data_IF_985912849493
#
_entry.id   IF_985912849493
#
_cell.length_a   1.000
_cell.length_b   1.000
_cell.length_c   1.000
_cell.angle_alpha   90.00
_cell.angle_beta   90.00
_cell.angle_gamma   90.00
#
_symmetry.space_group_name_H-M   'P 1'
#
loop_
_entity.id
_entity.type
_entity.pdbx_description
1 polymer ?
#
# COMPACT_ATOMS: atom_id res chain seq x y z
N UNK A 1 -6.21 22.34 -22.79
CA UNK A 1 -5.76 21.06 -22.04
C UNK A 1 -5.75 19.90 -22.23
N UNK A 2 -5.20 18.67 -22.92
CA UNK A 2 -5.48 17.47 -23.22
C UNK A 2 -4.78 16.37 -22.11
N UNK A 3 -4.88 15.58 -22.74
CA UNK A 3 -4.00 14.41 -21.64
C UNK A 3 -3.36 14.30 -21.92
N UNK A 4 -2.44 14.56 -22.64
CA UNK A 4 -1.05 14.43 -23.32
C UNK A 4 -0.58 15.13 -22.58
N UNK A 5 -1.11 16.71 -22.54
CA UNK A 5 -0.20 17.98 -21.80
C UNK A 5 -0.08 17.33 -19.97
N UNK A 6 -1.01 16.57 -19.62
CA UNK A 6 -1.02 16.02 -18.42
C UNK A 6 -0.47 15.20 -18.21
N UNK A 7 0.14 14.21 -19.32
CA UNK A 7 1.30 12.72 -19.52
C UNK A 7 2.37 13.33 -19.21
N UNK A 8 2.67 14.35 -19.75
CA UNK A 8 4.30 15.33 -19.83
C UNK A 8 4.25 15.84 -18.66
N UNK A 9 3.45 16.70 -18.45
CA UNK A 9 3.57 17.25 -16.92
C UNK A 9 3.72 16.45 -15.54
N UNK A 10 3.13 15.46 -15.75
CA UNK A 10 3.34 14.04 -14.50
C UNK A 10 4.95 13.69 -14.84
N UNK A 11 4.95 13.44 -16.31
CA UNK A 11 6.79 13.08 -16.24
C UNK A 11 7.71 14.02 -16.14
N UNK A 12 7.43 15.09 -16.36
CA UNK A 12 8.87 16.40 -15.78
C UNK A 12 8.49 16.21 -14.56
N UNK A 13 7.45 16.07 -13.73
CA UNK A 13 7.42 16.28 -12.17
C UNK A 13 8.08 15.13 -11.66
N UNK A 14 8.41 13.42 -12.10
CA UNK A 14 9.34 12.25 -11.76
C UNK A 14 10.24 12.05 -12.09
N UNK A 15 10.37 12.57 -13.66
CA UNK A 15 12.27 12.85 -13.92
C UNK A 15 13.01 14.02 -13.70
N UNK A 16 12.00 15.06 -12.86
CA UNK A 16 12.38 16.42 -12.70
C UNK A 16 13.60 16.89 -13.84
N UNK A 17 13.55 16.65 -15.54
CA UNK A 17 14.01 17.11 -16.74
C UNK A 17 13.32 17.09 -17.69
N UNK A 18 13.33 17.91 -18.16
CA UNK A 18 12.51 18.07 -19.84
C UNK A 18 13.36 17.34 -20.77
N UNK A 19 14.29 16.68 -21.00
CA UNK A 19 15.32 16.37 -21.96
C UNK A 19 15.13 14.55 -21.27
N UNK A 20 14.71 13.91 -19.89
CA UNK A 20 14.47 12.67 -19.75
C UNK A 20 13.32 12.53 -19.87
N UNK A 21 12.49 13.10 -19.84
CA UNK A 21 10.79 13.05 -19.54
C UNK A 21 10.40 12.78 -21.50
N UNK A 22 11.47 13.70 -22.07
CA UNK A 22 11.65 13.67 -23.72
C UNK A 22 11.45 12.48 -24.10
N UNK A 23 12.58 11.66 -23.60
CA UNK A 23 13.38 10.46 -23.82
C UNK A 23 12.39 9.44 -23.63
N UNK A 24 12.09 8.99 -22.54
CA UNK A 24 10.52 8.44 -21.61
C UNK A 24 9.54 8.56 -22.68
N UNK A 25 8.81 9.74 -23.01
CA UNK A 25 7.81 9.40 -23.56
C UNK A 25 7.99 9.89 -25.39
N UNK A 26 9.61 9.47 -25.64
CA UNK A 26 9.24 9.09 -27.50
C UNK A 26 9.04 10.53 -28.41
N UNK A 27 8.98 11.78 -27.54
CA UNK A 27 8.84 12.71 -28.47
C UNK A 27 10.01 13.89 -28.01
N UNK A 28 10.03 14.84 -28.86
CA UNK A 28 11.36 16.21 -28.70
C UNK A 28 11.29 16.78 -27.59
N UNK A 29 12.15 17.46 -26.96
CA UNK A 29 12.61 18.39 -25.94
C UNK A 29 11.79 19.46 -26.59
N UNK A 30 12.02 19.90 -27.72
CA UNK A 30 10.99 21.38 -28.11
C UNK A 30 9.41 21.05 -28.05
N UNK A 31 8.93 19.60 -27.98
CA UNK A 31 7.20 19.61 -28.05
C UNK A 31 6.87 19.58 -26.67
N UNK A 32 7.93 18.70 -25.80
CA UNK A 32 7.44 19.28 -24.52
C UNK A 32 7.65 20.14 -23.96
N UNK A 33 8.59 21.17 -24.26
CA UNK A 33 8.83 22.47 -23.93
C UNK A 33 7.63 23.39 -24.31
N UNK A 34 6.80 23.43 -25.17
CA UNK A 34 5.86 23.75 -26.13
C UNK A 34 4.92 23.31 -25.37
N UNK A 35 4.28 22.54 -25.70
CA UNK A 35 3.17 21.80 -24.30
C UNK A 35 3.06 21.95 -23.04
N UNK A 36 4.38 21.56 -22.26
CA UNK A 36 4.19 22.62 -20.92
C UNK A 36 3.90 24.16 -20.94
N UNK A 37 4.25 24.99 -21.84
CA UNK A 37 4.35 26.43 -22.02
C UNK A 37 2.66 26.63 -22.22
N UNK A 38 1.91 25.94 -22.87
CA UNK A 38 0.67 25.86 -23.81
C UNK A 38 -0.21 25.55 -22.28
N UNK A 39 0.26 24.56 -21.74
CA UNK A 39 -0.46 24.22 -20.18
C UNK A 39 -0.45 25.09 -19.47
N UNK A 40 0.87 25.96 -19.09
CA UNK A 40 0.71 26.86 -18.29
C UNK A 40 -0.21 28.11 -18.51
N UNK A 41 0.30 28.50 -19.79
CA UNK A 41 -0.85 29.56 -20.05
C UNK A 41 -2.00 29.56 -20.44
N UNK A 42 -3.00 28.34 -20.33
CA UNK A 42 -4.24 28.10 -20.11
C UNK A 42 -4.47 28.03 -18.80
N UNK A 43 -3.51 27.31 -17.81
CA UNK A 43 -3.60 27.39 -16.02
C UNK A 43 -4.04 28.63 -15.59
N UNK A 44 -2.67 29.55 -16.26
CA UNK A 44 -2.55 31.15 -15.96
C UNK A 44 -1.92 31.27 -15.05
N UNK A 45 -0.44 29.96 -14.76
CA UNK A 45 0.37 30.21 -13.81
C UNK A 45 1.28 29.18 -13.83
N UNK A 46 2.59 29.31 -13.76
CA UNK A 46 3.48 28.33 -14.02
C UNK A 46 3.44 27.63 -12.84
N UNK A 47 4.00 26.35 -13.55
CA UNK A 47 4.30 24.82 -12.47
C UNK A 47 5.44 24.50 -12.09
N UNK A 48 6.32 25.21 -13.19
CA UNK A 48 7.62 24.83 -12.70
C UNK A 48 8.45 26.19 -12.41
N UNK A 49 9.21 26.43 -11.64
CA UNK A 49 10.42 27.53 -11.33
C UNK A 49 11.39 27.51 -12.52
N UNK A 50 11.74 28.44 -13.27
CA UNK A 50 12.52 28.87 -14.31
C UNK A 50 13.87 29.55 -13.83
N UNK A 51 14.74 28.17 -12.92
CA UNK A 51 16.00 29.61 -12.67
C UNK A 51 17.22 29.22 -13.58
N UNK A 52 17.44 29.94 -14.23
CA UNK A 52 18.79 30.12 -15.32
C UNK A 52 20.07 29.14 -14.72
N UNK A 53 20.12 28.34 -15.07
CA UNK A 53 21.52 27.35 -15.02
C UNK A 53 21.82 26.33 -14.49
N UNK A 54 19.96 26.06 -13.60
CA UNK A 54 19.63 24.88 -12.98
C UNK A 54 19.40 23.99 -13.88
N UNK A 55 19.62 22.56 -13.59
CA UNK A 55 19.19 21.40 -14.50
C UNK A 55 18.61 20.69 -14.08
N UNK A 56 17.94 20.93 -12.55
CA UNK A 56 16.72 20.10 -12.12
C UNK A 56 15.51 21.08 -12.51
N UNK A 57 14.26 20.97 -12.92
CA UNK A 57 13.19 21.45 -12.24
C UNK A 57 12.95 21.76 -11.12
N UNK A 58 12.06 22.64 -10.58
CA UNK A 58 11.28 22.25 -9.39
C UNK A 58 10.23 22.76 -9.13
N UNK A 59 9.21 22.44 -8.72
CA UNK A 59 7.69 22.95 -8.58
C UNK A 59 7.27 23.81 -8.07
N UNK A 60 6.76 25.34 -8.60
CA UNK A 60 6.55 26.09 -8.01
C UNK A 60 5.10 25.31 -7.09
N UNK A 61 4.66 26.79 -6.09
CA UNK A 61 3.70 26.00 -5.35
C UNK A 61 2.51 25.64 -6.07
N UNK A 62 1.87 26.01 -6.68
CA UNK A 62 0.42 25.95 -7.63
C UNK A 62 1.02 24.52 -8.35
N UNK A 63 2.40 24.28 -9.04
CA UNK A 63 2.49 23.39 -9.62
C UNK A 63 2.77 21.96 -8.57
N UNK A 64 2.81 22.09 -7.45
CA UNK A 64 2.69 20.83 -6.51
C UNK A 64 1.07 21.04 -6.32
N UNK A 65 0.39 21.74 -6.15
CA UNK A 65 -1.11 21.18 -5.79
C UNK A 65 -1.85 20.66 -6.81
N UNK A 66 -1.09 21.22 -7.76
CA UNK A 66 -1.68 21.23 -9.59
C UNK A 66 -1.02 19.38 -9.59
N UNK A 67 -0.05 18.91 -9.05
CA UNK A 67 -0.12 17.23 -9.15
C UNK A 67 -0.81 16.22 -8.73
N UNK A 68 -1.61 16.95 -7.93
CA UNK A 68 -2.73 15.85 -7.68
C UNK A 68 -4.46 15.80 -8.16
N UNK A 69 -4.62 17.16 -9.37
CA UNK A 69 -5.41 17.43 -10.32
C UNK A 69 -4.61 16.48 -11.32
N UNK A 70 -3.90 16.83 -11.61
CA UNK A 70 -3.35 15.99 -12.79
C UNK A 70 -3.49 14.51 -12.40
N UNK A 71 -2.81 13.97 -11.16
CA UNK A 71 -3.21 12.77 -11.54
C UNK A 71 -4.79 12.10 -11.27
N UNK A 72 -5.67 13.02 -10.62
CA UNK A 72 -7.06 12.58 -10.99
C UNK A 72 -7.70 12.72 -12.10
N UNK A 73 -7.27 13.32 -13.22
CA UNK A 73 -6.99 14.06 -14.45
C UNK A 73 -6.91 12.61 -15.64
N UNK A 74 -5.60 12.15 -15.17
CA UNK A 74 -5.25 11.27 -15.84
C UNK A 74 -5.94 9.27 -15.47
N UNK A 75 -6.46 9.68 -14.10
CA UNK A 75 -7.60 8.73 -13.90
C UNK A 75 -8.76 8.48 -14.33
N UNK A 76 -8.85 9.68 -14.35
CA UNK A 76 -10.82 9.73 -15.45
C UNK A 76 -10.81 9.78 -16.67
N UNK A 77 -9.42 9.59 -16.89
CA UNK A 77 -8.86 9.87 -18.68
C UNK A 77 -9.48 8.38 -19.15
N UNK A 78 -8.20 7.46 -18.40
CA UNK A 78 -8.01 5.71 -17.89
C UNK A 78 -9.09 5.33 -17.95
N UNK A 79 -10.31 5.59 -17.08
CA UNK A 79 -11.67 5.67 -16.86
C UNK A 79 -12.42 5.41 -17.94
N UNK A 80 -12.61 6.76 -18.64
CA UNK A 80 -12.94 6.91 -19.79
C UNK A 80 -12.72 6.21 -21.38
N UNK A 81 -11.29 5.69 -20.92
CA UNK A 81 -11.12 4.87 -22.08
C UNK A 81 -11.23 3.24 -21.80
N UNK A 82 -11.21 2.94 -20.28
CA UNK A 82 -11.89 1.50 -20.57
C UNK A 82 -13.54 1.21 -20.61
N UNK A 83 -14.38 2.46 -20.48
CA UNK A 83 -15.47 2.24 -21.00
C UNK A 83 -15.80 2.34 -22.50
N UNK A 84 -14.43 2.66 -23.37
CA UNK A 84 -14.89 2.07 -24.60
C UNK A 84 -13.93 0.74 -25.02
N UNK A 85 -13.66 -0.23 -24.08
CA UNK A 85 -13.07 -1.35 -24.20
C UNK A 85 -13.86 -2.39 -23.46
N UNK A 86 -15.74 -2.04 -23.34
CA UNK A 86 -16.44 -2.79 -22.86
C UNK A 86 -16.57 -4.00 -22.50
N UNK A 87 -14.95 -4.88 -22.92
CA UNK A 87 -15.21 -6.57 -22.81
C UNK A 87 -14.03 -7.11 -21.62
N UNK A 88 -13.63 -6.54 -20.73
CA UNK A 88 -12.62 -6.76 -19.41
C UNK A 88 -13.15 -6.35 -18.61
N UNK A 89 -13.38 -7.13 -17.53
CA UNK A 89 -14.26 -7.22 -16.22
C UNK A 89 -12.39 -7.03 -15.57
N UNK A 90 -12.60 -5.65 -15.03
CA UNK A 90 -10.86 -5.73 -14.44
C UNK A 90 -11.41 -4.68 -12.93
N UNK A 91 -10.88 -5.30 -12.17
CA UNK A 91 -11.11 -5.06 -10.79
C UNK A 91 -9.11 -4.44 -10.40
N UNK A 92 -9.12 -3.68 -9.48
CA UNK A 92 -7.75 -2.85 -9.31
C UNK A 92 -7.88 -2.90 -7.90
N UNK A 93 -7.37 -3.50 -6.60
CA UNK A 93 -7.42 -3.57 -5.16
C UNK A 93 -5.64 -3.46 -4.67
N UNK A 94 -5.85 -2.85 -3.55
CA UNK A 94 -4.38 -2.49 -3.09
C UNK A 94 -4.40 -3.03 -1.22
N UNK A 95 -3.98 -3.79 -0.77
CA UNK A 95 -3.46 -4.44 0.29
C UNK A 95 -2.62 -4.19 0.89
N UNK A 96 -2.26 -4.28 2.31
CA UNK A 96 -0.81 -4.43 3.08
C UNK A 96 -0.91 -6.10 2.87
N UNK A 97 0.67 -5.83 3.06
CA UNK A 97 1.20 -7.52 2.51
C UNK A 97 0.62 -8.87 3.62
N UNK A 98 0.61 -8.82 4.95
CA UNK A 98 -0.42 -9.30 5.88
C UNK A 98 -1.29 -9.68 5.69
N UNK A 99 -2.76 -8.26 4.96
CA UNK A 99 -3.97 -8.53 4.85
C UNK A 99 -3.93 -9.28 3.27
N UNK A 100 -2.63 -9.20 2.28
CA UNK A 100 -3.52 -10.20 1.03
C UNK A 100 -3.02 -11.61 1.53
N UNK A 101 -2.19 -12.04 2.55
CA UNK A 101 -2.26 -13.57 2.75
C UNK A 101 -2.64 -13.82 3.65
N UNK A 102 -3.63 -13.16 4.58
CA UNK A 102 -4.37 -13.67 5.77
C UNK A 102 -5.76 -13.50 4.96
N UNK A 103 -6.06 -12.72 4.14
CA UNK A 103 -7.56 -12.53 3.38
C UNK A 103 -7.62 -12.34 1.91
N UNK A 104 -6.91 -11.92 1.10
CA UNK A 104 -7.17 -11.15 -0.01
C UNK A 104 -6.97 -12.85 -1.34
N UNK A 105 -5.78 -13.50 -0.58
CA UNK A 105 -5.12 -14.46 -1.36
C UNK A 105 -6.18 -15.72 -1.50
N UNK A 106 -6.70 -15.78 -0.49
CA UNK A 106 -7.27 -17.13 -0.47
C UNK A 106 -9.55 -16.75 -0.84
N UNK A 107 -9.68 -15.40 -0.90
CA UNK A 107 -10.41 -14.81 -1.75
C UNK A 107 -10.69 -14.90 -3.31
N UNK A 108 -9.40 -14.39 -3.55
CA UNK A 108 -8.90 -13.89 -4.86
C UNK A 108 -8.77 -15.60 -5.83
N UNK A 109 -8.70 -16.74 -5.74
CA UNK A 109 -8.40 -18.19 -5.84
C UNK A 109 -9.23 -18.55 -6.64
N UNK A 110 -10.01 -18.45 -5.58
CA UNK A 110 -11.64 -18.90 -5.86
C UNK A 110 -12.36 -18.32 -6.91
N UNK A 111 -12.18 -16.94 -6.74
CA UNK A 111 -13.05 -16.00 -7.31
C UNK A 111 -12.38 -16.27 -9.34
N UNK A 112 -10.95 -15.78 -9.32
CA UNK A 112 -10.59 -16.40 -10.78
C UNK A 112 -10.65 -17.41 -11.17
N UNK A 113 -10.71 -18.81 -10.60
CA UNK A 113 -11.22 -20.07 -11.37
C UNK A 113 -12.51 -19.80 -11.57
N UNK A 114 -13.70 -19.33 -10.56
CA UNK A 114 -14.73 -19.51 -11.17
C UNK A 114 -14.95 -18.18 -12.60
N UNK A 115 -14.66 -17.33 -12.38
CA UNK A 115 -14.71 -16.25 -13.60
C UNK A 115 -13.05 -15.50 -14.64
N UNK A 116 -13.34 -16.80 -15.51
CA UNK A 116 -12.02 -16.79 -16.32
C UNK A 116 -11.94 -15.49 -16.97
N UNK A 117 -12.83 -14.16 -17.44
CA UNK A 117 -12.62 -13.03 -17.97
C UNK A 117 -12.64 -12.02 -16.94
N UNK A 118 -12.54 -12.34 -15.48
CA UNK A 118 -12.43 -11.20 -14.76
C UNK A 118 -10.57 -11.04 -14.42
N UNK A 119 -10.55 -9.87 -14.29
CA UNK A 119 -9.37 -9.41 -15.04
C UNK A 119 -8.68 -8.73 -13.10
N UNK A 120 -7.75 -9.08 -12.59
CA UNK A 120 -7.13 -8.41 -11.39
C UNK A 120 -5.84 -7.83 -11.39
N UNK A 121 -5.59 -6.64 -10.96
CA UNK A 121 -4.65 -5.59 -9.99
C UNK A 121 -4.56 -5.90 -9.10
N UNK A 122 -3.73 -6.36 -8.53
CA UNK A 122 -3.65 -6.38 -6.20
C UNK A 122 -1.87 -5.57 -6.29
N UNK A 123 -2.14 -4.36 -5.57
CA UNK A 123 -0.86 -3.73 -5.47
C UNK A 123 -0.83 -4.26 -3.90
N UNK A 124 1.04 -4.30 -3.30
CA UNK A 124 1.06 -4.51 -2.14
C UNK A 124 1.55 -3.03 -1.50
N UNK A 125 0.65 -2.19 -0.83
CA UNK A 125 1.38 -0.94 -0.68
C UNK A 125 1.11 -0.64 1.64
N UNK A 126 1.68 0.26 1.66
CA UNK A 126 1.06 0.33 3.42
C UNK A 126 -0.23 1.27 3.32
N UNK A 127 -1.31 1.11 4.59
CA UNK A 127 -2.31 1.77 4.62
C UNK A 127 -2.23 3.02 4.63
N UNK A 128 -1.43 4.25 4.44
CA UNK A 128 -1.21 5.92 4.07
C UNK A 128 -1.17 5.39 2.62
N UNK A 129 -0.06 4.41 1.79
CA UNK A 129 -0.20 4.90 0.16
C UNK A 129 -1.54 4.25 -0.07
N UNK A 130 -2.29 3.27 0.59
CA UNK A 130 -3.75 2.52 0.08
C UNK A 130 -4.68 3.75 -0.26
N UNK A 131 -4.51 4.97 1.07
CA UNK A 131 -5.54 6.10 1.15
C UNK A 131 -5.32 7.10 -0.24
N UNK A 132 -4.36 7.23 -0.33
CA UNK A 132 -3.20 7.98 -1.79
C UNK A 132 -3.51 7.96 -2.74
N UNK A 133 -3.99 6.40 -2.85
CA UNK A 133 -4.62 5.12 -4.82
C UNK A 133 -5.99 5.37 -4.82
N UNK A 134 -6.52 5.52 -3.29
CA UNK A 134 -8.12 5.77 -3.41
C UNK A 134 -8.57 7.02 -3.80
N UNK A 135 -7.96 7.84 -3.04
CA UNK A 135 -8.44 9.31 -3.36
C UNK A 135 -7.66 10.08 -5.09
N UNK A 136 -6.92 9.36 -5.28
CA UNK A 136 -6.36 9.63 -6.90
C UNK A 136 -7.29 8.42 -7.66
N UNK A 137 -8.50 7.72 -7.26
CA UNK A 137 -9.37 6.93 -7.99
C UNK A 137 -8.11 5.67 -9.03
N UNK A 138 -6.86 5.36 -8.09
CA UNK A 138 -5.93 4.57 -8.99
C UNK A 138 -6.58 3.09 -8.43
N UNK A 139 -7.38 2.81 -7.64
CA UNK A 139 -7.74 1.48 -6.79
C UNK A 139 -9.27 1.35 -6.58
N UNK A 140 -10.08 0.56 -6.68
CA UNK A 140 -11.32 0.39 -7.07
C UNK A 140 -11.92 -0.19 -5.47
N UNK A 141 -11.32 -0.91 -4.38
CA UNK A 141 -10.84 -1.62 -3.18
C UNK A 141 -9.74 -1.46 -2.56
N UNK A 142 -9.67 -0.53 -1.41
CA UNK A 142 -8.20 -1.03 -0.36
C UNK A 142 -9.16 -1.66 0.67
N UNK A 143 -7.45 -1.73 1.05
CA UNK A 143 -7.73 -2.60 2.85
C UNK A 143 -6.75 -1.63 3.98
N UNK A 144 -7.47 -1.31 4.58
CA UNK A 144 -6.33 -0.66 5.42
C UNK A 144 -6.15 -0.95 6.93
N UNK A 145 -5.19 -0.95 7.83
CA UNK A 145 -4.74 -1.24 8.99
C UNK A 145 -5.25 0.21 10.46
N UNK A 146 -5.87 1.27 9.75
CA UNK A 146 -6.63 2.08 10.64
C UNK A 146 -7.69 3.02 9.55
N UNK A 147 -8.39 3.31 10.42
CA UNK A 147 -9.64 4.31 9.71
C UNK A 147 -8.78 5.71 9.68
N UNK A 148 -9.07 6.47 8.63
CA UNK A 148 -8.68 8.28 8.20
C UNK A 148 -9.87 9.16 7.96
N UNK A 149 -9.99 9.94 8.03
CA UNK A 149 -11.26 11.05 8.09
C UNK A 149 -10.70 11.58 6.54
N UNK A 150 -10.17 10.64 5.65
CA UNK A 150 -10.59 11.18 4.29
C UNK A 150 -11.92 10.95 3.77
N UNK A 151 -12.33 12.28 3.06
CA UNK A 151 -13.93 12.32 2.34
C UNK A 151 -13.95 11.39 1.86
N UNK A 152 -15.40 11.29 1.38
CA UNK A 152 -16.04 10.27 0.40
C UNK A 152 -14.87 8.70 0.56
N UNK A 153 -14.71 8.93 1.57
CA UNK A 153 -13.58 7.26 1.54
C UNK A 153 -14.74 6.32 2.57
N UNK A 154 -15.51 5.81 2.17
CA UNK A 154 -16.02 4.65 3.31
C UNK A 154 -15.43 3.27 3.74
N UNK A 155 -15.40 3.23 5.60
CA UNK A 155 -14.77 2.19 5.72
C UNK A 155 -15.46 1.33 6.20
N UNK A 156 -15.40 -0.09 5.70
CA UNK A 156 -16.04 -1.22 6.51
C UNK A 156 -14.94 -2.22 7.06
N UNK A 157 -15.23 -2.45 8.48
CA UNK A 157 -14.57 -3.72 9.66
C UNK A 157 -14.83 -4.65 8.84
N UNK A 158 -13.84 -5.60 8.49
CA UNK A 158 -13.76 -6.75 8.38
C UNK A 158 -13.30 -7.95 8.98
N UNK A 159 -12.16 -7.37 9.69
CA UNK A 159 -11.76 -8.70 10.63
C UNK A 159 -10.38 -8.15 11.52
N UNK A 160 -10.82 -8.70 12.84
CA UNK A 160 -9.69 -8.47 13.73
C UNK A 160 -7.96 -9.09 13.53
N UNK A 161 -6.99 -8.71 13.45
CA UNK A 161 -6.20 -9.24 12.87
C UNK A 161 -5.01 -9.76 14.51
N UNK A 162 -4.63 -10.71 14.95
CA UNK A 162 -4.17 -10.81 16.28
C UNK A 162 -2.37 -10.92 15.46
N UNK A 163 -1.65 -10.96 16.95
CA UNK A 163 -0.31 -10.55 16.76
C UNK A 163 0.63 -12.38 17.30
N UNK A 164 1.71 -13.14 16.62
CA UNK A 164 2.18 -13.85 17.75
C UNK A 164 3.66 -13.47 17.47
N UNK A 165 4.45 -14.10 17.67
CA UNK A 165 6.38 -14.24 17.50
C UNK A 165 6.65 -15.70 16.74
N UNK A 166 7.60 -15.08 15.86
CA UNK A 166 8.37 -15.70 14.95
C UNK A 166 9.80 -15.60 15.21
N UNK A 167 10.34 -16.64 15.17
CA UNK A 167 12.11 -17.01 15.50
C UNK A 167 12.15 -18.08 14.92
N UNK A 168 13.54 -18.23 14.69
CA UNK A 168 14.93 -19.80 14.62
C UNK A 168 15.21 -19.95 15.82
N UNK A 169 15.14 -19.37 17.34
CA UNK A 169 15.60 -19.72 18.57
C UNK A 169 14.49 -19.90 19.31
N UNK A 170 14.60 -21.22 20.38
CA UNK A 170 13.55 -21.65 21.43
C UNK A 170 13.93 -20.91 22.38
N UNK A 171 12.47 -20.23 22.84
CA UNK A 171 12.11 -19.49 23.88
C UNK A 171 11.96 -20.57 24.75
N UNK A 172 12.22 -21.78 24.95
CA UNK A 172 11.41 -22.84 25.84
C UNK A 172 10.39 -22.58 26.75
N UNK A 173 9.45 -22.41 25.42
CA UNK A 173 7.63 -22.07 26.01
C UNK A 173 7.42 -23.79 25.62
N UNK A 174 6.87 -25.00 26.67
CA UNK A 174 6.20 -26.01 26.89
C UNK A 174 4.96 -25.93 25.70
N UNK A 175 4.36 -25.02 25.29
CA UNK A 175 2.98 -24.89 25.15
C UNK A 175 2.71 -23.84 23.59
N UNK A 176 3.69 -23.58 23.46
CA UNK A 176 3.87 -22.34 22.27
C UNK A 176 3.66 -21.11 23.01
N UNK A 177 2.87 -21.02 23.85
CA UNK A 177 3.24 -19.68 24.15
C UNK A 177 4.24 -19.26 25.19
N UNK A 178 5.00 -18.16 25.09
CA UNK A 178 6.08 -17.28 26.21
C UNK A 178 5.24 -15.60 26.43
N UNK A 179 6.00 -15.51 27.74
CA UNK A 179 5.78 -14.18 28.21
C UNK A 179 6.75 -13.63 27.88
N UNK A 180 6.22 -12.13 27.32
CA UNK A 180 7.41 -11.34 26.89
C UNK A 180 8.23 -10.58 27.14
N UNK A 181 8.38 -11.38 28.67
CA UNK A 181 9.43 -10.75 29.64
C UNK A 181 11.09 -11.76 28.90
N UNK A 182 10.96 -12.67 28.37
CA UNK A 182 12.06 -13.71 27.66
C UNK A 182 12.60 -13.31 26.15
N UNK A 183 11.38 -12.26 25.79
CA UNK A 183 12.36 -11.35 24.86
C UNK A 183 13.13 -10.41 24.89
N UNK A 184 14.38 -10.36 24.40
CA UNK A 184 15.52 -9.61 24.59
C UNK A 184 15.11 -8.33 23.62
N UNK A 185 14.48 -6.98 23.85
CA UNK A 185 14.15 -6.16 23.12
C UNK A 185 15.43 -4.94 21.67
N UNK A 186 16.59 -5.46 22.14
CA UNK A 186 17.55 -5.47 21.33
C UNK A 186 18.11 -6.16 20.33
N UNK A 187 17.65 -7.67 20.01
CA UNK A 187 16.82 -8.39 19.24
C UNK A 187 16.35 -8.56 18.12
N UNK A 188 15.05 -7.31 18.81
CA UNK A 188 13.49 -7.57 17.61
C UNK A 188 14.08 -7.11 16.73
N UNK A 189 13.47 -8.11 15.40
CA UNK A 189 13.28 -7.22 13.95
C UNK A 189 12.09 -6.97 13.37
N UNK A 190 12.17 -5.45 13.20
CA UNK A 190 10.69 -4.69 13.75
C UNK A 190 10.21 -4.71 11.56
N UNK A 191 9.11 -5.05 11.60
CA UNK A 191 8.28 -4.92 10.84
C UNK A 191 7.57 -3.47 10.64
N UNK A 192 7.79 -2.51 9.50
CA UNK A 192 7.35 -1.86 9.43
C UNK A 192 6.14 -1.12 8.83
N UNK A 193 5.37 -0.23 8.32
CA UNK A 193 4.36 -0.33 7.28
C UNK A 193 3.41 -0.04 8.20
N UNK A 194 3.13 1.03 8.68
CA UNK A 194 1.37 1.31 9.54
C UNK A 194 1.29 1.87 10.36
N UNK A 195 -0.03 2.70 10.55
CA UNK A 195 0.39 3.74 12.25
C UNK A 195 0.16 1.79 13.50
N UNK A 196 1.19 1.84 13.81
CA UNK A 196 1.09 0.39 15.03
C UNK A 196 1.45 1.29 15.97
N UNK A 197 0.08 1.89 16.19
CA UNK A 197 0.04 3.12 18.02
C UNK A 197 -0.39 1.82 18.89
N UNK A 198 -0.84 0.90 18.60
CA UNK A 198 -0.97 -0.44 19.47
C UNK A 198 0.21 -1.12 19.96
N UNK A 199 1.06 -1.46 19.29
CA UNK A 199 2.35 -1.95 19.10
C UNK A 199 3.03 -1.31 20.27
N UNK A 200 3.21 -0.38 19.45
CA UNK A 200 4.32 0.94 20.42
C UNK A 200 3.94 0.67 21.75
N UNK A 201 2.45 0.98 21.76
CA UNK A 201 1.99 0.75 23.66
C UNK A 201 2.62 -1.01 24.20
N UNK A 202 2.38 -1.72 23.53
CA UNK A 202 2.74 -2.80 23.86
C UNK A 202 4.43 -2.79 24.09
N UNK A 203 5.06 -2.26 23.21
CA UNK A 203 6.28 -2.29 23.17
C UNK A 203 7.22 -1.38 24.63
N UNK A 204 5.62 -0.34 24.67
CA UNK A 204 6.87 0.44 26.02
C UNK A 204 5.92 -0.15 26.69
N UNK A 205 4.83 -0.43 27.30
CA UNK A 205 4.94 -1.36 28.11
C UNK A 205 5.75 -2.42 28.88
N UNK A 206 6.15 -3.42 28.14
CA UNK A 206 7.09 -4.93 28.16
C UNK A 206 8.62 -3.97 28.10
N UNK A 207 8.75 -3.57 27.59
CA UNK A 207 10.38 -2.91 27.09
C UNK A 207 10.66 -1.51 27.20
N UNK A 208 9.95 -0.70 28.31
CA UNK A 208 10.46 0.50 28.57
C UNK A 208 11.70 0.67 28.87
N UNK A 209 12.24 1.87 28.29
CA UNK A 209 13.75 2.42 28.48
C UNK A 209 15.06 1.76 27.80
N UNK A 210 14.29 0.72 26.33
CA UNK A 210 15.25 0.20 25.52
C UNK A 210 14.99 1.33 24.23
N UNK A 211 15.97 1.47 23.79
CA UNK A 211 16.09 2.64 22.56
C UNK A 211 15.58 1.71 21.39
N UNK A 212 14.13 1.65 21.42
CA UNK A 212 14.05 0.73 19.85
C UNK A 212 14.58 -0.46 19.09
N UNK A 213 13.46 -0.58 18.29
CA UNK A 213 14.69 -1.55 17.50
C UNK A 213 15.68 -1.21 16.91
N UNK A 214 16.69 -2.00 16.74
CA UNK A 214 18.29 -2.39 15.58
C UNK A 214 17.59 -1.76 14.65
N UNK A 215 16.61 -3.15 13.80
CA UNK A 215 16.76 -2.93 12.27
C UNK A 215 15.15 -2.96 12.00
N UNK A 216 14.40 -1.95 11.07
CA UNK A 216 13.47 -2.02 11.09
C UNK A 216 13.09 -2.73 9.16
N UNK A 217 12.02 -3.23 9.08
CA UNK A 217 12.00 -3.81 7.67
C UNK A 217 10.44 -4.09 7.57
N UNK A 218 10.04 -3.50 6.01
CA UNK A 218 8.76 -3.65 5.50
C UNK A 218 8.22 -4.90 4.94
N UNK A 219 8.64 -6.11 4.88
CA UNK A 219 8.41 -7.19 4.06
C UNK A 219 8.88 -8.49 5.40
N UNK A 220 8.01 -9.13 5.92
CA UNK A 220 7.82 -10.61 6.09
C UNK A 220 9.04 -11.59 5.95
N UNK A 221 9.16 -11.53 4.61
CA UNK A 221 10.41 -12.65 3.28
C UNK A 221 11.50 -11.86 3.68
N UNK A 222 11.60 -10.96 3.46
CA UNK A 222 13.43 -9.88 4.14
C UNK A 222 13.82 -10.17 5.61
N UNK A 223 13.22 -10.42 6.57
CA UNK A 223 13.33 -10.53 7.95
C UNK A 223 13.96 -11.78 8.29
N UNK A 224 14.19 -12.72 6.96
CA UNK A 224 14.21 -14.10 7.46
C UNK A 224 15.89 -14.34 7.78
N UNK A 225 16.94 -13.53 6.96
CA UNK A 225 17.93 -13.74 7.18
C UNK A 225 18.75 -13.19 8.54
N UNK A 226 17.97 -12.39 8.89
CA UNK A 226 18.13 -11.48 10.36
C UNK A 226 17.59 -12.27 11.52
N UNK A 227 16.59 -12.90 11.38
CA UNK A 227 16.26 -13.66 12.15
C UNK A 227 16.94 -15.04 12.42
N UNK A 228 17.98 -15.38 12.03
CA UNK A 228 18.56 -16.45 12.20
C UNK A 228 20.01 -16.24 13.15
N UNK A 229 20.24 -14.82 13.68
CA UNK A 229 20.55 -14.73 14.97
C UNK A 229 20.24 -15.29 15.71
N UNK A 230 20.94 -15.45 16.86
CA UNK A 230 20.47 -15.96 18.07
C UNK A 230 19.48 -15.40 19.02
N UNK A 231 18.70 -15.64 19.31
CA UNK A 231 17.67 -14.78 19.76
C UNK A 231 16.91 -13.88 19.21
N UNK A 232 16.91 -13.67 18.27
CA UNK A 232 16.54 -13.08 17.40
C UNK A 232 14.71 -13.08 17.02
N UNK A 233 13.93 -12.19 17.16
CA UNK A 233 12.43 -12.41 17.36
C UNK A 233 12.10 -11.22 16.17
N UNK A 234 10.75 -11.53 15.76
CA UNK A 234 9.72 -10.80 14.80
C UNK A 234 8.32 -10.80 15.87
N UNK A 235 7.64 -9.80 15.92
CA UNK A 235 6.28 -9.63 16.15
C UNK A 235 5.36 -9.43 14.64
N UNK A 236 4.56 -10.47 14.07
CA UNK A 236 4.30 -10.66 12.93
C UNK A 236 2.39 -10.59 13.42
N UNK A 237 1.74 -10.43 12.36
CA UNK A 237 0.40 -10.50 12.31
C UNK A 237 -0.07 -12.31 11.73
N UNK A 238 -0.85 -12.80 12.57
CA UNK A 238 -0.67 -14.40 13.01
C UNK A 238 -0.62 -15.83 12.03
N UNK A 239 -1.27 -15.11 11.14
CA UNK A 239 -1.66 -15.55 9.68
C UNK A 239 -0.20 -15.54 8.99
N UNK A 240 0.62 -14.76 9.06
CA UNK A 240 1.64 -13.66 7.63
C UNK A 240 2.80 -15.09 8.46
N UNK A 241 2.61 -14.62 10.16
CA UNK A 241 3.51 -15.46 11.30
C UNK A 241 3.96 -17.16 10.42
N UNK A 242 2.10 -17.88 10.94
CA UNK A 242 2.44 -19.11 10.53
C UNK A 242 2.89 -19.49 8.86
N UNK A 243 2.54 -18.73 8.08
CA UNK A 243 2.94 -18.62 6.46
C UNK A 243 4.67 -19.29 6.47
N UNK A 244 4.87 -17.68 6.98
CA UNK A 244 6.50 -17.43 7.08
C UNK A 244 7.18 -18.65 8.03
N UNK A 245 6.90 -19.01 9.19
CA UNK A 245 7.12 -19.58 9.44
C UNK A 245 7.54 -21.29 8.74
N UNK A 246 6.22 -21.64 8.48
CA UNK A 246 5.96 -22.89 7.36
C UNK A 246 7.14 -22.91 6.47
N UNK A 247 7.42 -21.76 5.44
CA UNK A 247 8.05 -21.95 4.38
C UNK A 247 10.10 -21.49 4.86
N UNK A 248 9.71 -21.36 5.56
CA UNK A 248 11.47 -20.77 6.11
C UNK A 248 11.58 -21.86 7.41
N UNK A 249 10.85 -22.58 8.38
CA UNK A 249 11.34 -23.69 9.30
C UNK A 249 11.52 -22.56 11.01
N UNK A 250 10.65 -22.00 10.99
CA UNK A 250 10.82 -20.63 12.37
C UNK A 250 9.78 -21.43 13.21
N UNK A 251 9.88 -21.30 14.40
CA UNK A 251 8.99 -21.56 15.11
C UNK A 251 7.81 -20.22 15.34
N UNK A 252 6.74 -20.22 15.98
CA UNK A 252 5.87 -19.65 16.36
C UNK A 252 5.56 -19.66 17.52
N UNK A 253 4.97 -18.50 18.39
CA UNK A 253 5.01 -18.42 19.15
C UNK A 253 3.56 -17.25 19.89
N UNK A 254 2.65 -17.68 20.70
CA UNK A 254 1.87 -16.87 21.50
C UNK A 254 2.44 -16.05 22.22
N UNK A 255 1.63 -14.98 22.78
CA UNK A 255 2.10 -14.35 23.93
C UNK A 255 1.08 -14.53 25.02
N UNK A 256 1.65 -15.05 26.24
CA UNK A 256 0.63 -15.12 27.70
C UNK A 256 0.07 -13.47 27.69
N UNK A 257 0.72 -12.75 27.37
CA UNK A 257 0.00 -11.31 27.20
C UNK A 257 0.31 -10.54 25.73
N UNK A 258 -0.88 -10.88 24.82
CA UNK A 258 -0.83 -10.00 22.94
C UNK A 258 -0.87 -8.53 23.10
N UNK A 259 -0.52 -7.75 22.14
CA UNK A 259 -1.03 -6.91 22.12
C UNK A 259 -2.17 -6.75 21.52
N UNK A 260 -2.93 -5.82 21.71
CA UNK A 260 -4.51 -5.81 21.01
C UNK A 260 -4.25 -6.08 19.76
N UNK A 261 -5.62 -6.40 19.05
CA UNK A 261 -5.36 -7.04 17.47
C UNK A 261 -5.78 -5.97 17.09
N UNK A 262 -4.90 -5.81 16.12
CA UNK A 262 -5.73 -4.60 14.74
C UNK A 262 -6.87 -4.82 14.11
N UNK A 263 -7.77 -3.75 14.02
CA UNK A 263 -8.64 -3.94 12.81
C UNK A 263 -8.18 -3.49 12.15
N UNK A 264 -8.59 -4.49 10.87
CA UNK A 264 -8.99 -4.48 9.16
C UNK A 264 -9.53 -3.99 8.89
N UNK A 265 -9.84 -2.62 7.67
CA UNK A 265 -11.10 -2.54 6.96
C UNK A 265 -10.87 -2.20 5.48
N UNK A 266 -12.29 -2.87 4.91
CA UNK A 266 -12.36 -2.74 3.50
C UNK A 266 -12.59 -1.21 3.36
N UNK A 267 -11.59 -0.41 2.29
CA UNK A 267 -12.42 0.94 1.61
C UNK A 267 -12.97 0.59 0.63
N UNK A 268 -13.67 1.60 0.36
CA UNK A 268 -14.60 2.01 -0.88
C UNK A 268 -14.44 3.57 -1.29
N UNK A 269 -14.32 4.71 -2.32
CA UNK A 269 -14.81 5.59 -3.00
C UNK A 269 -16.35 5.62 -2.86
N UNK A 270 -16.83 6.26 -2.06
CA UNK A 270 -18.20 6.84 -1.73
C UNK A 270 -18.50 7.11 -3.59
N UNK A 271 -19.52 6.80 -4.27
CA UNK A 271 -19.77 7.34 -5.58
C UNK A 271 -19.16 6.84 -6.50
N UNK A 272 -17.94 5.97 -6.53
CA UNK A 272 -17.24 5.20 -7.14
C UNK A 272 -18.30 4.39 -8.74
N UNK A 273 -17.69 4.83 -9.65
CA UNK A 273 -18.57 3.72 -10.90
C UNK A 273 -18.09 2.68 -10.25
N UNK A 274 -17.08 2.53 -10.30
CA UNK A 274 -16.49 0.85 -10.25
C UNK A 274 -16.90 0.08 -9.16
N UNK A 275 -17.53 0.53 -8.72
CA UNK A 275 -18.35 -0.39 -7.42
C UNK A 275 -19.52 -1.16 -8.10
N UNK A 276 -19.66 -0.38 -9.29
CA UNK A 276 -21.11 -1.03 -9.62
C UNK A 276 -20.75 -1.96 -10.80
N UNK A 277 -19.50 -1.99 -11.13
CA UNK A 277 -19.01 -3.00 -12.10
C UNK A 277 -19.52 -4.37 -12.25
N UNK A 278 -19.57 -5.14 -13.14
CA UNK A 278 -19.65 -7.18 -12.52
C UNK A 278 -18.45 -7.25 -11.59
N UNK A 279 -17.35 -6.88 -11.93
CA UNK A 279 -15.92 -7.24 -11.04
C UNK A 279 -16.21 -6.93 -9.81
N UNK A 280 -16.55 -5.84 -9.49
CA UNK A 280 -17.10 -5.52 -7.59
C UNK A 280 -17.91 -6.31 -7.36
N UNK A 281 -18.94 -6.72 -8.30
CA UNK A 281 -20.18 -7.13 -7.89
C UNK A 281 -19.15 -8.98 -7.43
N UNK A 282 -18.67 -9.17 -8.62
CA UNK A 282 -18.05 -10.57 -8.16
C UNK A 282 -17.27 -11.22 -6.86
N UNK A 283 -16.58 -9.80 -6.63
CA UNK A 283 -15.83 -9.15 -5.79
C UNK A 283 -16.62 -9.04 -3.83
N UNK A 284 -17.58 -8.47 -4.09
CA UNK A 284 -18.43 -8.36 -3.34
C UNK A 284 -19.24 -9.86 -2.78
N UNK A 285 -19.87 -10.28 -3.88
CA UNK A 285 -19.83 -12.15 -3.77
C UNK A 285 -18.84 -12.78 -2.98
N UNK A 286 -18.12 -12.65 -3.29
CA UNK A 286 -16.59 -14.03 -2.38
C UNK A 286 -16.86 -13.43 -1.29
N UNK A 287 -16.61 -11.77 -0.70
CA UNK A 287 -16.68 -11.17 0.71
C UNK A 287 -17.70 -11.74 1.44
N UNK A 288 -19.01 -11.85 0.99
CA UNK A 288 -19.66 -12.08 2.00
C UNK A 288 -19.85 -13.58 1.83
N UNK A 289 -18.83 -14.18 1.59
CA UNK A 289 -19.19 -15.92 1.71
C UNK A 289 -17.61 -16.22 2.91
N UNK A 290 -16.78 -15.15 3.36
CA UNK A 290 -16.00 -15.38 3.72
C UNK A 290 -16.05 -14.52 5.53
N UNK A 291 -17.02 -13.46 5.82
CA UNK A 291 -17.64 -12.82 6.43
C UNK A 291 -18.65 -13.75 7.44
#
# INVERSE_FOLDING_TARGET
MTNKDIEIFLEIVESRNITKAAEHLFLSQSVISTRLKKLEEELGYDLFVRAKGVRELELTRQGREFVGIAVRWKNLYEEADLLRERAQCMLRIAAPESVYYDFLEPLIIPMMSENPTLKLSVQINDTSAIYDLMDSNMIDFGFASYESSRPNIIHRHIYDQAFCIVSYTDFAGKEGVISPRVLNPEKEVQLSGGNFSTLAIWREKWFAGHGGCRIEINSPHMMVGLLKEEGAWALLPARTAARTAELYGMKIYDLSEPPESRKIYLLRHEGSAAVRTEAASIFYKQLKLRM
#
